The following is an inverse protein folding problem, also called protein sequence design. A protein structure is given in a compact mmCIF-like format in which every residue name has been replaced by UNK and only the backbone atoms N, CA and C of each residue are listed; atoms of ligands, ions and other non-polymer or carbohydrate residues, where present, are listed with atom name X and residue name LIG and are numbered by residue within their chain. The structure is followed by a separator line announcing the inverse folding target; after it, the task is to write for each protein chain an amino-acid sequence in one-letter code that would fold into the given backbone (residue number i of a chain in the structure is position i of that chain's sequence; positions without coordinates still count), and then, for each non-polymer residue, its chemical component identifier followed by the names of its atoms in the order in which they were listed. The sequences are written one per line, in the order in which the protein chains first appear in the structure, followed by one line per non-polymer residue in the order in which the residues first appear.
data_IF_971918579632
#
_entry.id   IF_971918579632
#
_cell.length_a   1.000
_cell.length_b   1.000
_cell.length_c   1.000
_cell.angle_alpha   90.00
_cell.angle_beta   90.00
_cell.angle_gamma   90.00
#
_symmetry.space_group_name_H-M   'P 1'
#
loop_
_entity.id
_entity.type
_entity.pdbx_description
1 polymer ?
#
# COMPACT_ATOMS: atom_id res chain seq x y z
N UNK A 1 -3.34 -10.06 7.75
CA UNK A 1 -4.46 -9.59 8.91
C UNK A 1 -4.48 -10.65 10.11
N UNK A 2 -4.14 -10.44 11.48
CA UNK A 2 -4.10 -11.50 12.61
C UNK A 2 -5.71 -11.71 13.50
N UNK A 3 -5.96 -12.49 13.13
CA UNK A 3 -6.93 -13.20 14.04
C UNK A 3 -6.95 -14.16 14.75
N UNK A 4 -8.08 -14.69 16.27
CA UNK A 4 -7.88 -15.57 17.00
C UNK A 4 -9.17 -16.25 16.70
N UNK A 5 -8.80 -17.98 16.77
CA UNK A 5 -10.11 -19.06 16.86
C UNK A 5 -10.75 -18.77 17.67
N UNK A 6 -10.28 -18.49 18.87
CA UNK A 6 -10.71 -17.88 20.33
C UNK A 6 -11.77 -17.03 20.17
N UNK A 7 -11.48 -16.12 19.40
CA UNK A 7 -12.96 -15.06 19.36
C UNK A 7 -14.24 -15.32 19.22
N UNK A 8 -14.17 -16.87 18.61
CA UNK A 8 -15.84 -17.62 18.74
C UNK A 8 -16.31 -16.86 17.38
N UNK A 9 -17.93 -15.90 17.98
CA UNK A 9 -18.56 -15.71 16.92
C UNK A 9 -18.09 -14.17 16.35
N UNK A 10 -16.87 -13.61 17.24
CA UNK A 10 -15.92 -12.33 16.67
C UNK A 10 -15.17 -12.72 16.01
N UNK A 11 -14.76 -14.22 15.52
CA UNK A 11 -13.55 -14.36 14.61
C UNK A 11 -14.50 -13.99 12.74
N UNK A 12 -13.39 -13.30 11.89
CA UNK A 12 -14.30 -13.12 10.69
C UNK A 12 -14.18 -14.36 9.55
N UNK A 13 -15.50 -13.85 9.22
CA UNK A 13 -15.19 -15.74 8.10
C UNK A 13 -15.15 -14.92 6.49
N UNK A 14 -15.81 -13.90 6.03
CA UNK A 14 -15.76 -13.83 4.80
C UNK A 14 -15.07 -12.34 5.03
N UNK A 15 -14.03 -11.64 3.95
CA UNK A 15 -13.77 -10.54 3.96
C UNK A 15 -13.54 -10.48 2.56
N UNK A 16 -13.56 -9.20 1.99
CA UNK A 16 -13.48 -8.84 0.57
C UNK A 16 -12.52 -7.53 0.27
N UNK A 17 -11.31 -7.53 0.03
CA UNK A 17 -10.60 -6.22 -0.24
C UNK A 17 -11.10 -5.67 -1.39
N UNK A 18 -11.31 -4.20 -1.64
CA UNK A 18 -11.54 -3.45 -2.53
C UNK A 18 -10.41 -2.39 -2.66
N UNK A 19 -9.80 -1.81 -3.86
CA UNK A 19 -9.02 -0.94 -3.95
C UNK A 19 -9.39 0.05 -5.30
N UNK A 20 -9.37 1.44 -5.24
CA UNK A 20 -9.46 1.89 -6.13
C UNK A 20 -8.56 3.81 -5.91
N UNK A 21 -9.05 4.49 -6.98
CA UNK A 21 -7.86 5.86 -6.56
C UNK A 21 -9.11 7.13 -6.00
N UNK A 22 -10.42 6.77 -5.69
CA UNK A 22 -11.69 7.43 -4.91
C UNK A 22 -12.26 7.05 -4.23
N UNK A 23 -12.72 6.75 -3.28
CA UNK A 23 -13.62 5.96 -1.90
C UNK A 23 -14.77 5.94 -2.79
N UNK A 24 -15.37 6.53 -3.84
CA UNK A 24 -16.78 6.15 -3.93
C UNK A 24 -16.44 5.11 -5.52
N UNK A 25 -15.36 5.05 -6.19
CA UNK A 25 -15.40 3.93 -6.84
C UNK A 25 -14.30 2.91 -6.89
N UNK A 26 -14.20 2.21 -5.87
CA UNK A 26 -13.51 0.98 -5.05
C UNK A 26 -14.07 -0.25 -5.87
N UNK A 27 -13.11 -0.78 -7.01
CA UNK A 27 -12.98 -2.27 -7.03
C UNK A 27 -12.88 -3.18 -5.94
N UNK A 28 -13.47 -4.40 -6.71
CA UNK A 28 -13.43 -5.65 -5.18
C UNK A 28 -12.31 -5.96 -5.85
N UNK A 29 -11.14 -6.41 -5.38
CA UNK A 29 -9.79 -6.69 -5.62
C UNK A 29 -9.72 -8.47 -5.33
N UNK A 30 -10.04 -8.93 -4.47
CA UNK A 30 -10.14 -10.00 -3.53
C UNK A 30 -10.93 -10.20 -2.44
N UNK A 31 -11.89 -11.72 -2.84
CA UNK A 31 -12.45 -12.55 -1.77
C UNK A 31 -12.19 -13.22 -0.96
N UNK A 32 -12.03 -13.34 0.33
CA UNK A 32 -11.25 -14.22 1.31
C UNK A 32 -11.91 -14.57 1.74
N UNK A 33 -12.30 -16.52 2.53
CA UNK A 33 -12.85 -16.85 2.78
C UNK A 33 -11.76 -17.45 3.86
N UNK A 34 -12.36 -17.00 5.34
CA UNK A 34 -11.06 -17.29 6.55
C UNK A 34 -11.62 -18.63 7.52
N UNK A 35 -10.59 -19.92 7.59
CA UNK A 35 -10.89 -21.00 7.97
C UNK A 35 -11.02 -20.89 9.66
N UNK A 36 -11.42 -21.61 10.01
CA UNK A 36 -11.60 -22.21 11.41
C UNK A 36 -10.39 -21.86 12.69
N UNK A 37 -9.39 -22.34 11.68
CA UNK A 37 -7.67 -22.53 12.36
C UNK A 37 -6.86 -21.37 12.28
N UNK A 38 -7.46 -20.15 10.86
CA UNK A 38 -6.72 -19.54 10.78
C UNK A 38 -5.90 -18.51 11.54
N UNK A 39 -4.69 -18.12 11.60
CA UNK A 39 -4.56 -17.56 12.78
C UNK A 39 -4.13 -15.93 12.29
N UNK A 40 -3.41 -16.11 10.83
CA UNK A 40 -2.42 -15.33 9.69
C UNK A 40 -3.09 -15.31 8.68
N UNK A 41 -3.82 -14.23 8.16
CA UNK A 41 -4.89 -13.92 7.31
C UNK A 41 -3.90 -13.44 6.21
N UNK A 42 -3.72 -13.52 4.77
CA UNK A 42 -3.06 -12.95 3.60
C UNK A 42 -4.03 -12.30 2.81
N UNK A 43 -4.53 -10.88 2.90
CA UNK A 43 -5.45 -10.00 2.26
C UNK A 43 -5.18 -9.72 0.82
N UNK A 44 -3.98 -9.44 0.59
CA UNK A 44 -3.56 -9.30 -0.89
C UNK A 44 -1.40 -9.72 -0.73
N UNK A 45 -1.49 -9.70 -1.83
CA UNK A 45 0.00 -10.43 -2.08
C UNK A 45 -0.10 -10.23 -3.84
N UNK A 46 1.34 -9.68 -4.01
CA UNK A 46 1.70 -9.36 -5.39
C UNK A 46 1.44 -8.62 -6.35
N UNK A 47 0.58 -7.18 -5.28
CA UNK A 47 0.21 -6.35 -6.38
C UNK A 47 1.11 -5.54 -7.18
N UNK A 48 0.43 -5.38 -8.42
CA UNK A 48 1.23 -4.79 -9.60
C UNK A 48 0.53 -3.20 -9.87
N UNK A 49 -0.78 -3.05 -9.38
CA UNK A 49 -1.17 -1.87 -9.92
C UNK A 49 -1.48 -1.27 -8.37
N UNK A 50 -1.37 0.30 -8.83
CA UNK A 50 -0.91 1.10 -7.44
C UNK A 50 -2.60 1.67 -7.05
N UNK A 51 -3.69 1.22 -6.02
CA UNK A 51 -4.59 2.06 -5.37
C UNK A 51 -4.03 3.12 -4.48
N UNK A 52 -4.90 4.08 -4.41
CA UNK A 52 -4.72 4.97 -3.61
C UNK A 52 -5.67 4.88 -2.17
N UNK A 53 -6.41 4.09 -2.22
CA UNK A 53 -7.91 3.42 -0.84
C UNK A 53 -7.57 2.19 -1.51
N UNK A 54 -7.82 1.48 0.22
CA UNK A 54 -8.21 0.20 0.02
C UNK A 54 -8.81 0.04 1.13
N UNK A 55 -9.80 -0.58 1.03
CA UNK A 55 -11.28 -1.41 1.91
C UNK A 55 -11.42 -2.50 2.27
N UNK A 56 -10.83 -2.84 3.30
CA UNK A 56 -11.17 -4.10 4.04
C UNK A 56 -12.54 -4.32 4.87
N UNK A 57 -13.59 -5.12 3.76
CA UNK A 57 -14.69 -5.22 4.24
C UNK A 57 -15.37 -6.37 4.77
N UNK A 58 -15.17 -6.58 6.25
CA UNK A 58 -15.81 -8.00 6.45
C UNK A 58 -16.94 -8.40 6.46
N UNK A 59 -17.18 -9.19 5.66
CA UNK A 59 -18.55 -9.37 5.07
C UNK A 59 -19.75 -10.14 5.96
N UNK A 60 -18.90 -11.00 6.58
CA UNK A 60 -19.50 -12.27 7.35
C UNK A 60 -18.42 -12.46 8.87
N UNK A 61 -19.03 -12.75 9.68
CA UNK A 61 -18.54 -13.41 11.25
C UNK A 61 -18.83 -14.58 11.57
N UNK A 62 -18.11 -15.47 11.97
CA UNK A 62 -18.33 -16.87 12.57
C UNK A 62 -19.79 -17.11 13.51
N UNK A 63 -20.53 -17.78 13.49
CA UNK A 63 -21.55 -18.21 14.15
C UNK A 63 -22.77 -17.31 14.28
N UNK A 64 -22.63 -16.27 12.59
CA UNK A 64 -23.69 -14.99 12.63
C UNK A 64 -23.53 -14.16 13.32
N UNK A 65 -21.79 -14.10 13.85
CA UNK A 65 -21.53 -12.93 14.58
C UNK A 65 -21.58 -11.86 14.40
N UNK A 66 -22.29 -10.43 14.88
CA UNK A 66 -23.07 -9.32 14.46
C UNK A 66 -20.90 -8.40 14.40
N UNK A 67 -20.38 -8.63 15.79
CA UNK A 67 -19.50 -7.92 15.78
C UNK A 67 -17.96 -8.68 15.04
N UNK A 68 -17.01 -7.68 14.83
CA UNK A 68 -15.56 -8.55 14.84
C UNK A 68 -14.58 -7.91 15.50
N UNK A 69 -13.35 -8.74 16.25
CA UNK A 69 -12.46 -8.57 16.52
C UNK A 69 -11.26 -8.79 15.52
N UNK A 70 -10.57 -7.94 15.32
CA UNK A 70 -9.05 -8.20 14.46
C UNK A 70 -8.03 -7.74 15.29
N UNK A 71 -6.82 -8.46 15.26
CA UNK A 71 -5.66 -8.71 16.12
C UNK A 71 -4.78 -7.67 16.25
N UNK A 72 -4.23 -7.82 14.68
CA UNK A 72 -3.72 -6.85 13.72
C UNK A 72 -3.71 -6.73 12.31
N UNK A 73 -3.28 -5.34 11.72
CA UNK A 73 -3.01 -5.56 10.27
C UNK A 73 -1.44 -5.07 10.20
N UNK A 74 -1.24 -5.74 9.30
CA UNK A 74 0.09 -5.48 8.86
C UNK A 74 -0.11 -4.78 7.29
N UNK A 75 0.70 -3.89 6.60
CA UNK A 75 0.81 -3.47 5.30
C UNK A 75 2.42 -3.43 4.63
N UNK A 76 2.46 -3.66 3.86
CA UNK A 76 3.84 -3.73 3.40
C UNK A 76 3.89 -3.49 2.20
N UNK A 77 4.62 -2.19 1.37
CA UNK A 77 4.53 -1.18 0.72
C UNK A 77 5.91 -1.08 0.42
N UNK A 78 6.01 -0.37 -0.80
CA UNK A 78 7.03 0.62 -0.98
C UNK A 78 6.76 2.19 -1.03
N UNK A 79 7.69 2.68 -0.79
CA UNK A 79 7.23 4.17 -0.55
C UNK A 79 7.54 4.51 -2.33
N UNK A 80 6.03 5.20 -2.95
CA UNK A 80 6.78 5.98 -4.00
C UNK A 80 7.37 7.12 -4.04
N UNK A 81 8.18 7.17 -5.08
CA UNK A 81 8.42 8.78 -4.84
C UNK A 81 7.56 9.32 -6.12
N UNK A 82 7.21 10.30 -5.51
CA UNK A 82 6.49 11.15 -6.59
C UNK A 82 7.29 12.22 -7.44
N UNK A 83 6.67 11.98 -8.27
CA UNK A 83 7.48 12.35 -9.90
C UNK A 83 8.17 14.12 -9.70
N UNK A 84 7.05 14.99 -8.54
CA UNK A 84 7.64 16.01 -8.00
C UNK A 84 9.02 15.97 -7.16
N UNK A 85 9.34 14.81 -6.40
CA UNK A 85 10.37 14.66 -6.37
C UNK A 85 12.10 13.79 -6.79
N UNK A 86 11.53 13.91 -7.87
CA UNK A 86 12.45 13.52 -9.02
C UNK A 86 12.71 15.06 -9.90
N UNK A 87 12.36 15.78 -9.79
CA UNK A 87 12.25 16.86 -10.30
C UNK A 87 13.02 18.11 -9.32
N UNK A 88 13.57 17.85 -8.16
CA UNK A 88 14.07 18.69 -7.20
C UNK A 88 15.75 17.92 -7.04
N UNK A 89 16.35 17.32 -7.95
CA UNK A 89 17.59 17.26 -8.09
C UNK A 89 17.97 18.31 -9.24
N UNK A 90 18.51 19.78 -8.50
CA UNK A 90 19.39 21.05 -9.15
C UNK A 90 20.84 20.23 -9.22
N UNK A 91 21.89 18.81 -8.78
CA UNK A 91 22.34 18.77 -8.58
C UNK A 91 22.93 17.93 -10.28
N UNK A 92 22.02 17.50 -11.15
CA UNK A 92 21.79 16.59 -12.92
C UNK A 92 22.30 18.06 -13.68
N UNK A 93 22.06 19.22 -13.28
CA UNK A 93 21.79 20.43 -14.14
C UNK A 93 22.96 20.89 -14.23
N UNK A 94 24.44 20.57 -14.44
CA UNK A 94 25.63 21.24 -15.14
C UNK A 94 26.59 21.00 -15.62
N UNK A 95 26.16 20.15 -16.59
CA UNK A 95 27.24 19.85 -17.55
C UNK A 95 27.52 21.58 -18.54
N UNK A 96 29.03 21.77 -18.48
CA UNK A 96 29.99 22.56 -19.67
C UNK A 96 29.27 24.37 -19.65
N UNK A 97 30.18 25.23 -19.99
CA UNK A 97 30.61 26.19 -20.72
C UNK A 97 32.47 26.47 -20.20
N UNK A 98 33.03 26.26 -21.05
CA UNK A 98 34.54 26.70 -21.27
C UNK A 98 34.38 28.23 -20.80
N UNK A 99 35.69 28.93 -20.32
CA UNK A 99 35.60 29.89 -20.70
C UNK A 99 37.22 30.23 -21.27
N UNK A 100 37.70 30.33 -21.96
CA UNK A 100 38.52 30.80 -22.63
C UNK A 100 39.21 32.40 -22.24
N UNK A 101 40.65 32.47 -22.64
CA UNK A 101 41.23 33.17 -22.65
C UNK A 101 41.79 34.30 -21.65
N UNK A 102 42.69 34.43 -20.72
CA UNK A 102 43.17 35.73 -20.45
C UNK A 102 44.38 36.06 -20.67
N UNK A 103 45.10 36.53 -21.53
CA UNK A 103 46.37 37.34 -21.98
C UNK A 103 46.79 38.12 -21.18
N UNK A 104 47.50 37.55 -20.17
CA UNK A 104 48.71 38.33 -18.98
C UNK A 104 49.89 38.90 -20.16
N UNK A 105 49.77 40.10 -20.19
CA UNK A 105 50.49 41.36 -21.30
C UNK A 105 52.01 40.99 -20.05
N UNK A 106 52.66 41.71 -21.00
CA UNK A 106 53.63 42.28 -20.40
C UNK A 106 55.36 41.37 -19.77
N UNK A 107 56.25 41.47 -19.96
CA UNK A 107 57.42 41.54 -19.87
C UNK A 107 58.72 41.16 -20.58
#
# INVERSE_FOLDING_TARGET
MIVDPADSSYMPSLVVVSGGNSLNNLIELKTININPTDTTVSLLNDCTEYHRYIEIAIKQCRSSGIDCKIHGLVLLGRIRAEEEDLAAVPFLASDNEEEEDDKSSSG
#
